data_IF_491206510517
#
_entry.id   IF_491206510517
#
_cell.length_a   1.000
_cell.length_b   1.000
_cell.length_c   1.000
_cell.angle_alpha   90.00
_cell.angle_beta   90.00
_cell.angle_gamma   90.00
#
_symmetry.space_group_name_H-M   'P 1'
#
loop_
_entity.id
_entity.type
_entity.pdbx_description
1 polymer ?
#
# COMPACT_ATOMS: atom_id res chain seq x y z
N UNK A 1 -8.13 4.83 13.68
CA UNK A 1 -7.05 5.59 14.35
C UNK A 1 -6.75 6.90 14.20
N UNK A 2 -7.12 7.76 13.17
CA UNK A 2 -6.70 9.00 13.05
C UNK A 2 -7.06 9.28 11.49
N UNK A 3 -7.52 10.78 11.57
CA UNK A 3 -8.13 11.06 10.70
C UNK A 3 -6.80 11.46 9.33
N UNK A 4 -5.73 11.28 9.37
CA UNK A 4 -4.49 11.35 8.37
C UNK A 4 -3.45 12.47 8.87
N UNK A 5 -4.48 13.38 9.54
CA UNK A 5 -3.64 15.19 10.32
C UNK A 5 -3.51 14.88 11.84
N UNK A 6 -4.18 14.27 12.43
CA UNK A 6 -4.05 13.81 13.65
C UNK A 6 -4.55 12.78 14.07
N UNK A 7 -4.19 12.01 15.20
CA UNK A 7 -4.61 10.65 16.16
C UNK A 7 -6.31 11.06 16.54
N UNK A 8 -6.88 10.21 17.03
CA UNK A 8 -8.00 10.40 17.70
C UNK A 8 -7.84 10.03 19.47
N UNK A 9 -7.64 11.14 19.77
CA UNK A 9 -7.28 11.44 21.12
C UNK A 9 -7.91 10.29 22.06
N UNK A 10 -9.53 9.28 21.46
CA UNK A 10 -9.53 7.88 22.27
C UNK A 10 -8.63 6.87 21.89
N UNK A 11 -8.12 6.76 20.59
CA UNK A 11 -7.48 5.87 20.35
C UNK A 11 -6.10 5.47 20.67
N UNK A 12 -4.98 7.24 20.79
CA UNK A 12 -4.47 7.28 21.59
C UNK A 12 -4.16 6.33 22.58
N UNK A 13 -5.56 6.93 24.01
CA UNK A 13 -5.36 6.32 25.03
C UNK A 13 -5.69 5.29 25.51
N UNK A 14 -6.15 4.35 24.02
CA UNK A 14 -6.70 3.01 24.00
C UNK A 14 -5.27 1.96 23.54
N UNK A 15 -4.19 2.52 22.89
CA UNK A 15 -3.18 2.26 22.33
C UNK A 15 -2.39 2.06 23.37
N UNK A 16 -2.59 2.99 24.03
CA UNK A 16 -1.31 3.40 25.52
C UNK A 16 -1.95 2.47 26.56
N UNK A 17 -3.05 2.05 26.95
CA UNK A 17 -3.81 0.99 27.95
C UNK A 17 -3.58 -0.26 27.57
N UNK A 18 -3.49 -0.90 26.17
CA UNK A 18 -3.33 -2.24 26.09
C UNK A 18 -1.77 -1.99 25.64
N UNK A 19 -0.42 -1.38 25.51
CA UNK A 19 0.62 -1.36 25.53
C UNK A 19 0.77 -1.64 27.17
N UNK A 20 0.39 -0.87 28.31
CA UNK A 20 0.23 -1.52 29.48
C UNK A 20 0.26 -2.36 30.24
N UNK A 21 -1.47 -2.89 29.54
CA UNK A 21 -1.39 -4.39 29.58
C UNK A 21 -0.78 -5.48 29.52
N UNK A 22 0.65 -4.98 28.33
CA UNK A 22 1.43 -5.84 27.40
C UNK A 22 0.95 -6.65 26.34
N UNK A 23 -0.04 -5.97 25.67
CA UNK A 23 -0.47 -6.80 24.15
C UNK A 23 0.29 -6.35 23.07
N UNK A 24 0.39 -7.21 22.50
CA UNK A 24 1.03 -7.50 21.59
C UNK A 24 0.00 -6.29 20.23
N UNK A 25 0.36 -5.08 19.47
CA UNK A 25 -0.48 -4.26 19.12
C UNK A 25 0.11 -4.15 17.55
N UNK A 26 -0.44 -4.58 15.97
CA UNK A 26 0.43 -4.77 14.88
C UNK A 26 -0.80 -3.81 14.26
N UNK A 27 0.26 -2.80 13.22
CA UNK A 27 -0.47 -1.24 12.87
C UNK A 27 -1.05 -2.41 10.81
N UNK A 28 -1.78 -2.54 10.59
CA UNK A 28 -1.87 -3.42 9.63
C UNK A 28 -3.21 -2.19 8.45
N UNK A 29 -2.63 -1.57 7.39
CA UNK A 29 -3.15 -0.67 6.23
C UNK A 29 -2.66 -0.93 4.84
N UNK A 30 -3.66 -0.76 3.88
CA UNK A 30 -3.93 -0.73 2.70
C UNK A 30 -3.32 0.63 1.82
N UNK A 31 -2.72 1.54 2.71
CA UNK A 31 -1.92 2.23 1.93
C UNK A 31 -0.35 1.40 1.02
N UNK A 32 -0.12 2.97 0.51
CA UNK A 32 0.93 2.52 -0.64
C UNK A 32 2.23 2.88 -0.21
N UNK A 33 2.22 3.47 1.25
CA UNK A 33 3.71 3.60 1.66
C UNK A 33 4.59 2.30 2.09
N UNK A 34 5.30 2.67 2.21
CA UNK A 34 6.70 1.39 3.24
C UNK A 34 6.42 2.01 4.56
N UNK A 35 6.84 0.78 4.96
CA UNK A 35 6.51 0.52 6.73
C UNK A 35 7.44 1.63 7.17
N UNK A 36 8.53 2.11 7.31
CA UNK A 36 9.41 2.88 7.71
C UNK A 36 9.12 4.53 7.34
N UNK A 37 7.84 5.01 6.63
CA UNK A 37 7.98 5.68 6.16
C UNK A 37 6.38 6.26 7.28
N UNK A 38 5.72 4.88 7.90
CA UNK A 38 4.39 4.59 8.17
C UNK A 38 4.86 4.90 9.92
N UNK A 39 6.08 4.29 10.31
CA UNK A 39 6.46 4.35 11.57
C UNK A 39 6.81 5.49 11.93
N UNK A 40 7.74 6.77 11.13
CA UNK A 40 7.71 7.68 11.08
C UNK A 40 6.94 8.55 11.38
N UNK A 41 5.75 8.68 10.54
CA UNK A 41 4.99 9.58 10.97
C UNK A 41 4.21 9.13 12.55
N UNK A 42 4.11 8.24 12.83
CA UNK A 42 3.30 7.76 14.03
C UNK A 42 3.05 8.78 15.26
N UNK A 43 4.63 9.46 15.21
CA UNK A 43 4.74 10.49 16.53
C UNK A 43 3.90 12.13 15.99
N UNK A 44 3.98 12.46 15.03
CA UNK A 44 2.65 13.63 14.41
C UNK A 44 1.22 13.14 14.20
N UNK A 45 0.99 11.72 14.50
CA UNK A 45 -0.05 11.87 14.72
C UNK A 45 -0.59 11.10 16.11
N UNK A 46 0.39 11.54 17.07
CA UNK A 46 0.33 11.15 18.67
C UNK A 46 0.47 10.03 19.19
N UNK A 47 0.78 9.04 18.61
CA UNK A 47 1.00 7.79 18.56
C UNK A 47 2.62 7.54 19.07
N UNK A 48 3.14 6.55 20.00
CA UNK A 48 4.43 5.90 20.27
C UNK A 48 5.18 4.80 19.46
N UNK A 49 5.54 4.89 18.35
CA UNK A 49 6.38 3.83 17.53
C UNK A 49 6.23 2.64 18.37
N UNK A 50 7.00 3.00 19.96
CA UNK A 50 7.30 1.94 20.65
C UNK A 50 5.95 0.53 21.02
N UNK A 51 4.84 1.36 20.82
CA UNK A 51 3.53 1.05 21.63
C UNK A 51 3.16 -0.44 20.22
N UNK A 52 4.12 -0.50 19.10
CA UNK A 52 3.28 -1.43 18.16
C UNK A 52 4.82 -2.63 17.64
N UNK A 53 4.39 -3.23 17.90
CA UNK A 53 5.08 -4.92 17.65
C UNK A 53 5.66 -4.29 16.50
N UNK A 54 4.73 -4.62 15.38
CA UNK A 54 4.92 -4.23 13.89
C UNK A 54 3.69 -3.29 13.11
N UNK A 55 4.71 -3.19 11.75
CA UNK A 55 3.37 -2.23 11.07
C UNK A 55 3.73 -2.30 9.40
N UNK A 56 2.63 -3.26 9.21
CA UNK A 56 2.90 -3.85 7.46
C UNK A 56 1.56 -2.82 6.59
N UNK A 57 2.26 -3.12 5.87
CA UNK A 57 0.85 -1.93 4.65
C UNK A 57 1.04 -2.40 3.45
N UNK A 58 0.14 -2.17 2.62
CA UNK A 58 -0.40 -3.43 1.51
C UNK A 58 1.01 -2.99 0.45
N UNK A 59 1.46 -1.02 0.58
CA UNK A 59 2.92 -1.17 -0.05
C UNK A 59 3.84 -1.80 0.35
N UNK A 60 4.49 -1.82 1.77
CA UNK A 60 5.30 -2.41 2.20
C UNK A 60 4.97 -3.97 1.60
N UNK A 61 3.97 -4.83 1.74
CA UNK A 61 3.78 -6.14 1.29
C UNK A 61 4.67 -6.33 -0.38
N UNK A 62 3.83 -5.37 -0.94
CA UNK A 62 4.51 -5.32 -2.49
C UNK A 62 5.89 -5.18 -2.80
N UNK A 63 6.09 -4.21 -2.14
CA UNK A 63 8.22 -3.98 -2.03
C UNK A 63 8.48 -5.50 -1.72
N UNK A 64 8.22 -5.69 -0.56
CA UNK A 64 8.89 -6.85 -0.19
C UNK A 64 8.68 -8.07 -1.23
N UNK A 65 7.71 -8.01 -2.02
CA UNK A 65 7.25 -9.27 -2.76
C UNK A 65 8.09 -8.63 -4.18
N UNK A 66 8.80 -7.78 -4.52
CA UNK A 66 9.18 -7.20 -5.62
C UNK A 66 10.86 -7.75 -5.37
N UNK A 67 11.29 -7.01 -3.99
CA UNK A 67 12.76 -6.80 -3.33
C UNK A 67 12.82 -8.62 -3.39
N UNK A 68 12.37 -9.08 -2.56
CA UNK A 68 12.38 -10.56 -2.24
C UNK A 68 11.79 -11.94 -3.10
N UNK A 69 11.41 -11.43 -4.05
CA UNK A 69 10.91 -12.49 -5.20
C UNK A 69 10.06 -13.68 -4.49
N UNK A 70 9.57 -12.82 -3.38
CA UNK A 70 8.68 -13.96 -2.15
C UNK A 70 6.97 -14.48 -2.89
N UNK A 71 6.96 -14.06 -3.81
CA UNK A 71 5.27 -13.94 -4.86
C UNK A 71 6.12 -14.74 -6.29
N UNK A 72 5.02 -16.04 -6.51
CA UNK A 72 5.55 -16.17 -8.11
C UNK A 72 5.03 -15.33 -9.02
N UNK A 73 4.37 -14.04 -9.02
CA UNK A 73 3.57 -13.15 -9.94
C UNK A 73 5.05 -12.30 -9.95
N UNK A 74 5.58 -11.81 -8.55
CA UNK A 74 6.73 -10.73 -8.71
C UNK A 74 8.13 -11.48 -9.33
N UNK A 75 8.24 -13.13 -8.78
CA UNK A 75 9.41 -13.33 -9.25
C UNK A 75 9.90 -13.42 -11.25
N UNK A 76 8.24 -13.44 -12.05
CA UNK A 76 9.24 -13.54 -13.08
C UNK A 76 8.88 -12.30 -14.04
N UNK A 77 8.90 -11.48 -13.08
CA UNK A 77 8.80 -10.01 -14.05
C UNK A 77 9.70 -9.65 -14.80
N UNK A 78 9.72 -9.00 -15.83
CA UNK A 78 11.26 -8.63 -16.46
C UNK A 78 11.48 -6.76 -15.84
N UNK A 79 12.39 -6.82 -16.02
CA UNK A 79 13.17 -5.38 -15.60
C UNK A 79 11.96 -3.91 -15.47
N UNK A 80 11.82 -3.46 -16.43
CA UNK A 80 11.49 -2.47 -16.82
C UNK A 80 9.97 -2.10 -16.38
N UNK A 81 10.18 -0.79 -15.46
CA UNK A 81 9.17 -0.87 -14.80
C UNK A 81 8.16 0.55 -14.58
N UNK A 82 7.20 0.69 -15.46
CA UNK A 82 6.72 2.07 -15.11
C UNK A 82 6.20 2.51 -14.06
N UNK A 83 6.84 3.21 -13.32
CA UNK A 83 6.40 3.58 -11.80
C UNK A 83 5.34 4.47 -12.07
N UNK A 84 4.18 4.65 -11.65
CA UNK A 84 2.75 5.49 -11.37
C UNK A 84 2.67 5.87 -9.91
N UNK A 85 3.04 7.46 -9.80
CA UNK A 85 2.88 8.09 -8.05
C UNK A 85 2.72 9.69 -8.27
N UNK A 86 2.47 9.98 -6.86
CA UNK A 86 2.32 10.88 -7.32
C UNK A 86 3.87 11.75 -6.75
N UNK A 87 4.15 12.49 -8.31
CA UNK A 87 6.11 13.41 -8.38
C UNK A 87 6.34 14.13 -6.95
N UNK A 88 4.97 14.88 -6.48
CA UNK A 88 5.05 15.65 -5.31
C UNK A 88 5.14 15.57 -3.97
N UNK A 89 5.08 14.30 -4.24
CA UNK A 89 5.69 12.78 -2.91
C UNK A 89 6.30 12.23 -2.79
N UNK A 90 7.62 12.63 -1.89
CA UNK A 90 8.95 11.80 -1.66
C UNK A 90 8.20 10.88 -1.48
N UNK A 91 7.09 10.39 -0.37
CA UNK A 91 6.91 8.71 -0.56
C UNK A 91 7.02 7.68 -1.52
N UNK A 92 6.53 8.22 -2.91
CA UNK A 92 6.56 7.83 -3.98
C UNK A 92 8.28 7.26 -4.24
N UNK A 93 8.83 7.98 -4.12
CA UNK A 93 10.10 8.31 -4.74
C UNK A 93 10.93 7.48 -3.67
N UNK A 94 10.88 7.29 -2.53
CA UNK A 94 10.99 6.84 -1.73
C UNK A 94 10.75 4.68 -1.94
N UNK A 95 9.80 4.68 -2.16
CA UNK A 95 9.09 3.53 -2.21
C UNK A 95 10.19 2.25 -3.09
N UNK A 96 10.41 3.10 -4.13
CA UNK A 96 11.57 2.26 -4.95
C UNK A 96 12.55 2.26 -4.49
N UNK A 97 13.28 2.30 -3.47
CA UNK A 97 14.48 2.45 -2.85
C UNK A 97 14.72 1.14 -2.39
N UNK A 98 16.24 0.15 -2.55
CA UNK A 98 16.32 -0.87 -2.90
C UNK A 98 15.49 -2.39 -3.77
N UNK A 99 14.62 -1.49 -4.64
CA UNK A 99 14.47 -2.15 -6.21
C UNK A 99 15.40 -1.85 -7.56
N UNK A 100 16.46 -1.69 -6.98
CA UNK A 100 17.95 -1.02 -7.97
C UNK A 100 17.80 -2.63 -9.11
N UNK A 101 17.04 -3.53 -9.12
CA UNK A 101 17.10 -4.57 -10.08
C UNK A 101 16.09 -4.06 -11.19
N UNK A 102 15.26 -3.71 -11.03
CA UNK A 102 14.22 -2.91 -12.27
C UNK A 102 14.54 -1.30 -12.53
N UNK A 103 14.46 -1.39 -14.47
CA UNK A 103 15.34 -0.22 -15.06
C UNK A 103 13.72 0.49 -14.53
N UNK A 104 13.32 1.87 -14.07
CA UNK A 104 12.27 2.66 -13.79
C UNK A 104 12.34 3.49 -15.15
N UNK A 105 11.29 3.39 -15.93
CA UNK A 105 11.42 3.54 -17.56
C UNK A 105 10.16 5.15 -17.45
N UNK A 106 10.36 6.03 -18.35
CA UNK A 106 9.38 6.90 -18.29
C UNK A 106 8.57 6.93 -18.43
N UNK A 107 8.18 6.02 -20.07
CA UNK A 107 7.08 5.76 -21.17
C UNK A 107 6.47 4.73 -20.53
N UNK A 108 5.78 4.18 -20.88
CA UNK A 108 4.38 2.86 -20.64
C UNK A 108 5.06 1.78 -21.64
N UNK A 109 5.10 2.73 -23.04
CA UNK A 109 5.60 1.89 -24.31
C UNK A 109 6.69 1.09 -24.02
N UNK A 110 7.67 1.74 -22.99
CA UNK A 110 9.11 0.90 -22.90
C UNK A 110 9.02 0.24 -21.37
N UNK A 111 8.06 -0.07 -20.62
CA UNK A 111 7.90 -0.65 -19.51
C UNK A 111 7.45 -1.95 -19.90
N UNK A 112 7.48 -2.93 -19.12
CA UNK A 112 7.37 -4.69 -19.20
C UNK A 112 6.09 -4.79 -17.65
N UNK A 113 5.99 -4.04 -16.76
CA UNK A 113 5.41 -3.54 -15.93
C UNK A 113 4.92 -2.78 -15.22
N UNK A 114 3.57 -2.37 -14.97
CA UNK A 114 3.40 -0.98 -14.25
C UNK A 114 3.89 -0.97 -12.55
N UNK A 115 4.18 -0.53 -11.62
CA UNK A 115 3.91 -0.55 -10.47
C UNK A 115 3.54 0.76 -10.01
N UNK A 116 1.72 0.64 -9.27
CA UNK A 116 1.24 1.47 -9.23
C UNK A 116 0.73 1.93 -7.73
N UNK A 117 1.33 3.21 -7.30
CA UNK A 117 1.58 3.40 -5.68
C UNK A 117 0.04 4.75 -5.37
N UNK A 118 0.03 5.62 -6.16
CA UNK A 118 -0.98 6.55 -6.01
C UNK A 118 -1.19 7.70 -7.57
N UNK A 119 -2.54 7.89 -7.70
CA UNK A 119 -2.94 8.67 -8.37
C UNK A 119 -2.28 10.13 -8.33
N UNK A 120 -2.21 10.18 -10.27
CA UNK A 120 -1.68 11.41 -10.23
C UNK A 120 -2.56 12.25 -9.58
N UNK A 121 -2.22 13.92 -8.90
CA UNK A 121 -2.86 15.03 -8.84
C UNK A 121 -4.38 15.26 -9.48
N UNK A 122 -5.22 15.37 -9.58
CA UNK A 122 -6.21 16.57 -10.45
C UNK A 122 -6.89 15.31 -11.32
N UNK A 123 -5.78 14.02 -11.55
CA UNK A 123 -6.87 13.32 -12.33
C UNK A 123 -7.79 12.48 -12.19
N UNK A 124 -9.13 12.33 -12.91
CA UNK A 124 -10.57 11.61 -12.87
C UNK A 124 -10.06 10.20 -13.14
N UNK A 125 -11.01 9.00 -12.97
CA UNK A 125 -10.68 7.28 -13.49
C UNK A 125 -10.43 7.77 -15.37
N UNK A 126 -11.38 8.42 -15.78
CA UNK A 126 -11.03 8.03 -17.07
C UNK A 126 -10.05 9.57 -17.44
N UNK A 127 -9.12 9.72 -16.54
CA UNK A 127 -8.06 10.60 -17.17
C UNK A 127 -6.81 9.39 -17.85
N UNK A 128 -7.11 8.22 -17.22
CA UNK A 128 -5.94 7.11 -17.17
C UNK A 128 -6.14 5.95 -18.71
N UNK A 129 -7.79 6.36 -18.98
CA UNK A 129 -7.83 5.42 -19.70
C UNK A 129 -6.60 5.18 -21.03
N UNK A 130 -5.88 6.55 -21.58
CA UNK A 130 -5.32 6.64 -22.45
C UNK A 130 -4.13 5.66 -22.24
N UNK A 131 -3.62 5.82 -21.00
CA UNK A 131 -2.20 5.08 -20.21
C UNK A 131 -2.64 3.68 -20.53
N UNK A 132 -3.79 3.15 -19.76
CA UNK A 132 -4.49 2.52 -19.15
C UNK A 132 -4.63 0.99 -20.95
N UNK A 133 -5.01 1.44 -22.14
CA UNK A 133 -4.90 1.38 -23.37
C UNK A 133 -3.66 0.79 -23.94
N UNK A 134 -2.61 2.12 -23.94
CA UNK A 134 -1.39 1.47 -24.36
C UNK A 134 -0.68 0.21 -23.19
N UNK A 135 -0.97 -0.13 -22.29
CA UNK A 135 -0.52 -0.27 -21.36
C UNK A 135 -1.54 -2.22 -21.69
N UNK A 136 -2.28 -2.36 -22.08
CA UNK A 136 -3.59 -3.17 -21.82
C UNK A 136 -3.09 -4.15 -23.79
N UNK A 137 -2.26 -3.16 -24.34
CA UNK A 137 -2.27 -3.42 -26.26
C UNK A 137 -0.81 -3.86 -25.73
N UNK A 138 0.17 -3.74 -24.78
CA UNK A 138 1.51 -4.32 -24.20
C UNK A 138 1.38 -5.90 -23.15
N UNK A 139 0.13 -5.59 -22.63
CA UNK A 139 -0.47 -6.80 -22.38
C UNK A 139 0.37 -6.54 -20.36
N UNK A 140 0.49 -5.67 -20.04
CA UNK A 140 1.32 -4.91 -18.96
C UNK A 140 1.02 -5.88 -17.71
N UNK A 141 1.60 -6.07 -16.63
CA UNK A 141 0.87 -6.69 -15.34
C UNK A 141 0.66 -5.63 -14.64
N UNK A 142 -0.06 -5.00 -13.89
CA UNK A 142 -0.27 -3.79 -13.10
C UNK A 142 -0.46 -4.36 -11.93
N UNK A 143 0.85 -3.61 -11.29
CA UNK A 143 0.88 -4.36 -9.41
C UNK A 143 0.31 -3.07 -8.94
N UNK A 144 -0.57 -3.27 -7.86
CA UNK A 144 -1.43 -1.92 -7.04
C UNK A 144 -0.54 -1.98 -5.33
N UNK A 145 -0.51 -0.91 -5.42
CA UNK A 145 0.56 -0.74 -4.17
C UNK A 145 -0.43 -0.30 -3.12
N UNK A 146 -1.64 0.22 -3.41
CA UNK A 146 -2.79 0.31 -2.51
C UNK A 146 -3.63 0.02 -3.15
N UNK A 147 -5.01 -0.93 -2.32
CA UNK A 147 -5.92 -1.70 -3.15
C UNK A 147 -7.55 -1.33 -2.86
N UNK A 148 -7.17 0.22 -1.86
CA UNK A 148 -8.54 0.60 -1.77
C UNK A 148 -9.25 1.68 -2.70
N UNK A 149 -10.24 1.42 -2.87
CA UNK A 149 -11.04 2.48 -4.05
C UNK A 149 -11.12 3.84 -3.49
N UNK A 150 -11.11 4.16 -2.93
CA UNK A 150 -11.08 5.68 -2.64
C UNK A 150 -11.03 6.36 -0.28
N UNK A 151 -10.90 7.24 -0.58
CA UNK A 151 -10.22 8.19 0.25
C UNK A 151 -10.78 9.25 0.61
N UNK A 152 -11.34 9.39 1.75
CA UNK A 152 -11.92 10.24 2.44
C UNK A 152 -10.73 11.44 2.52
N UNK A 153 -10.32 12.51 1.79
CA UNK A 153 -9.78 13.81 2.07
C UNK A 153 -10.06 15.08 3.26
N UNK A 154 -9.16 15.14 4.32
CA UNK A 154 -9.22 16.13 5.11
C UNK A 154 -9.96 17.27 4.54
N UNK A 155 -10.98 17.68 5.47
CA UNK A 155 -12.23 18.36 5.44
C UNK A 155 -12.74 19.08 4.25
N UNK A 156 -13.09 18.39 3.38
CA UNK A 156 -14.59 17.96 2.54
C UNK A 156 -15.51 16.74 2.60
N UNK A 157 -16.60 16.62 2.57
CA UNK A 157 -17.37 15.26 2.47
C UNK A 157 -17.02 14.30 0.92
N UNK A 158 -15.81 14.73 0.16
CA UNK A 158 -14.99 14.49 -1.05
C UNK A 158 -14.54 13.15 -1.01
N UNK A 159 -14.70 12.38 -1.92
CA UNK A 159 -14.19 11.30 -2.02
C UNK A 159 -13.03 11.47 -3.05
N UNK A 160 -11.90 10.89 -3.08
CA UNK A 160 -10.53 10.75 -3.26
C UNK A 160 -10.46 9.31 -3.67
N UNK A 161 -10.30 9.18 -5.62
CA UNK A 161 -9.54 7.91 -5.91
C UNK A 161 -8.88 7.30 -5.49
N UNK A 162 -8.33 6.32 -5.24
CA UNK A 162 -7.27 5.68 -4.46
C UNK A 162 -6.74 4.67 -5.80
N UNK A 163 -5.41 3.80 -5.71
CA UNK A 163 -5.10 2.87 -6.84
C UNK A 163 -5.84 2.18 -7.02
N UNK A 164 -6.83 1.36 -6.16
CA UNK A 164 -7.78 0.66 -6.49
C UNK A 164 -8.18 0.26 -7.15
N UNK A 165 -9.32 1.75 -7.38
CA UNK A 165 -10.15 2.27 -8.41
C UNK A 165 -9.24 2.37 -10.38
N UNK A 166 -8.68 2.55 -9.95
CA UNK A 166 -7.42 2.84 -11.43
C UNK A 166 -7.46 0.61 -11.93
N UNK A 167 -6.74 0.16 -10.52
CA UNK A 167 -6.52 -1.28 -10.76
C UNK A 167 -7.67 -1.68 -11.15
N UNK A 168 -8.80 -1.43 -10.91
CA UNK A 168 -10.24 -1.96 -11.01
C UNK A 168 -10.44 -1.96 -12.35
N UNK A 169 -10.45 -0.42 -12.95
CA UNK A 169 -10.88 -0.18 -14.58
C UNK A 169 -9.55 -0.98 -15.49
N UNK A 170 -8.94 -1.25 -15.02
CA UNK A 170 -7.67 -1.75 -15.89
C UNK A 170 -7.76 -3.07 -16.00
N UNK A 171 -8.37 -3.99 -15.14
CA UNK A 171 -8.79 -5.40 -14.41
C UNK A 171 -10.01 -5.65 -15.61
N UNK A 172 -11.12 -4.47 -15.40
CA UNK A 172 -12.53 -4.27 -16.24
C UNK A 172 -12.32 -4.47 -17.90
N UNK A 173 -10.90 -3.72 -17.97
CA UNK A 173 -10.44 -3.72 -19.70
C UNK A 173 -10.10 -5.05 -20.14
N UNK A 174 -9.66 -6.04 -19.10
CA UNK A 174 -9.36 -6.96 -19.84
C UNK A 174 -7.56 -7.40 -19.21
N UNK A 175 -7.29 -6.46 -18.72
CA UNK A 175 -6.17 -5.95 -18.10
C UNK A 175 -5.38 -7.03 -16.56
N UNK A 176 -4.20 -7.52 -16.29
CA UNK A 176 -3.74 -8.41 -15.36
C UNK A 176 -3.08 -7.42 -14.28
N UNK A 177 -3.97 -7.83 -13.05
CA UNK A 177 -3.85 -6.73 -12.12
C UNK A 177 -3.20 -7.68 -10.65
N UNK A 178 -1.96 -7.30 -10.14
CA UNK A 178 -1.42 -8.07 -8.45
C UNK A 178 -1.83 -6.91 -7.32
N UNK A 179 -2.12 -7.51 -6.45
CA UNK A 179 -2.87 -6.65 -5.03
C UNK A 179 -2.21 -7.79 -3.75
N UNK A 180 -1.61 -7.09 -3.25
CA UNK A 180 -1.57 -7.58 -1.47
C UNK A 180 -2.38 -6.56 -1.00
N UNK A 181 -2.22 -7.05 0.27
CA UNK A 181 -3.10 -6.05 1.39
C UNK A 181 -4.79 -6.84 1.56
N UNK A 182 -5.31 -5.65 2.64
CA UNK A 182 -6.41 -6.59 3.22
C UNK A 182 -7.62 -6.43 2.02
N UNK A 183 -8.62 -7.54 1.84
CA UNK A 183 -9.20 -8.01 2.86
C UNK A 183 -8.16 -9.38 2.58
N UNK A 184 -7.20 -9.72 1.65
CA UNK A 184 -6.44 -11.16 1.59
C UNK A 184 -5.83 -11.54 2.65
N UNK A 185 -5.80 -12.56 3.33
CA UNK A 185 -5.05 -13.33 4.36
C UNK A 185 -3.83 -13.58 4.71
N UNK A 186 -2.78 -12.93 2.99
CA UNK A 186 -1.19 -12.66 3.34
C UNK A 186 -0.66 -11.83 3.77
N UNK A 187 -1.29 -10.29 4.08
CA UNK A 187 -0.93 -9.47 4.96
C UNK A 187 -1.49 -9.62 6.38
N UNK A 188 -2.11 -10.39 6.88
CA UNK A 188 -2.35 -11.13 8.38
C UNK A 188 -1.41 -12.06 8.83
N UNK A 189 -1.35 -12.79 7.56
CA UNK A 189 -0.05 -13.66 7.70
C UNK A 189 1.65 -12.90 8.25
N UNK A 190 1.28 -12.47 6.86
CA UNK A 190 2.66 -11.34 7.35
C UNK A 190 3.29 -10.42 8.40
N UNK A 191 1.89 -9.76 9.17
CA UNK A 191 1.85 -9.18 10.18
C UNK A 191 2.39 -10.02 11.51
N UNK A 192 1.75 -11.17 11.79
CA UNK A 192 1.85 -11.94 12.52
C UNK A 192 3.32 -13.09 12.35
N UNK A 193 4.18 -12.79 11.56
CA UNK A 193 5.10 -14.11 11.00
C UNK A 193 6.03 -13.74 12.30
N UNK A 194 6.42 -12.67 13.10
CA UNK A 194 7.27 -12.28 14.13
C UNK A 194 6.80 -12.97 15.31
N UNK A 195 5.03 -13.68 15.33
CA UNK A 195 4.68 -13.97 16.89
C UNK A 195 4.99 -15.59 16.59
N UNK A 196 5.82 -16.43 17.59
CA UNK A 196 6.27 -17.80 17.28
C UNK A 196 5.15 -18.68 17.55
N UNK A 197 3.98 -18.37 18.39
CA UNK A 197 2.81 -18.93 18.73
C UNK A 197 1.38 -18.14 18.79
N UNK A 198 1.45 -17.95 17.83
CA UNK A 198 0.02 -17.36 17.06
C UNK A 198 -1.25 -18.24 18.18
N UNK A 199 -1.76 -17.41 19.12
CA UNK A 199 -3.45 -18.48 19.35
C UNK A 199 -4.46 -17.42 18.48
N UNK A 200 -4.88 -17.89 17.44
CA UNK A 200 -5.99 -17.52 16.65
C UNK A 200 -7.16 -16.52 17.44
N UNK A 201 -7.57 -17.48 18.25
CA UNK A 201 -9.31 -17.09 19.20
C UNK A 201 -8.54 -15.85 20.61
N UNK A 202 -7.17 -15.58 20.21
CA UNK A 202 -6.98 -14.50 21.27
C UNK A 202 -6.33 -13.10 20.40
N UNK A 203 -6.86 -12.99 18.72
CA UNK A 203 -6.18 -12.01 17.98
C UNK A 203 -7.57 -11.21 17.59
N UNK A 204 -7.74 -9.91 17.83
CA UNK A 204 -8.47 -9.13 17.49
C UNK A 204 -8.39 -8.29 16.36
N UNK A 205 -9.04 -8.32 15.34
CA UNK A 205 -8.56 -7.50 13.95
C UNK A 205 -10.14 -6.45 14.40
N UNK A 206 -9.12 -4.99 14.31
CA UNK A 206 -10.05 -3.96 14.81
C UNK A 206 -10.02 -2.74 13.19
N UNK A 207 -11.20 -2.60 12.24
CA UNK A 207 -10.86 -1.50 11.38
C UNK A 207 -12.84 -1.17 11.08
N UNK A 208 -12.75 -0.08 10.53
CA UNK A 208 -13.56 0.61 10.14
C UNK A 208 -14.17 -0.08 8.93
#
# INVERSE_FOLDING_TARGET
>A
MHNGIKGYIKAIKCVEKLYQEKKEIIIISNSSKRKETTIKRLPNLGFDPKHFMEVITSGEMIWQSLNNESHDFTKNLEKNCYHMYDQDKEDGKYFISGLEKFNFVKKIEDANFILACTPSPGYNVIDYIPLLTKALEKKLPFICANPDYETVENNSDELNICMGTIAQLYKSLGGEIFILGKPKIDIYIESTNKIKKLIKPRVLAVGD
#
